data_IF_788342712554
#
_entry.id   IF_788342712554
#
_cell.length_a   1.000
_cell.length_b   1.000
_cell.length_c   1.000
_cell.angle_alpha   90.00
_cell.angle_beta   90.00
_cell.angle_gamma   90.00
#
_symmetry.space_group_name_H-M   'P 1'
#
loop_
_entity.id
_entity.type
_entity.pdbx_description
1 polymer ?
#
# COMPACT_ATOMS: atom_id res chain seq x y z
N UNK A 1 9.97 -6.31 -5.97
CA UNK A 1 9.84 -5.86 -4.89
C UNK A 1 11.34 -6.48 -4.07
N UNK A 2 11.61 -7.47 -4.55
CA UNK A 2 12.74 -7.90 -4.04
C UNK A 2 14.03 -7.23 -4.48
N UNK A 3 13.93 -6.74 -5.41
CA UNK A 3 14.81 -5.95 -6.48
C UNK A 3 14.83 -4.39 -5.89
N UNK A 4 14.25 -3.98 -5.31
CA UNK A 4 13.76 -3.16 -4.94
C UNK A 4 14.36 -2.67 -3.28
N UNK A 5 14.00 -3.96 -2.61
CA UNK A 5 14.74 -3.31 -1.73
C UNK A 5 16.32 -3.79 -1.53
N UNK A 6 16.24 -4.53 -2.41
CA UNK A 6 18.43 -4.69 -2.64
C UNK A 6 18.77 -3.59 -3.30
N UNK A 7 18.28 -3.04 -4.45
CA UNK A 7 18.60 -1.70 -5.11
C UNK A 7 19.11 -0.30 -4.34
N UNK A 8 17.87 -0.18 -3.31
CA UNK A 8 17.73 1.27 -2.74
C UNK A 8 18.35 0.67 -0.60
N UNK A 9 19.08 -0.61 -0.61
CA UNK A 9 19.65 -1.12 0.34
C UNK A 9 19.35 0.16 1.39
N UNK A 10 20.63 0.89 1.48
CA UNK A 10 20.61 2.11 2.49
C UNK A 10 19.30 3.12 3.03
N UNK A 11 18.62 3.21 1.79
CA UNK A 11 17.14 4.23 2.27
C UNK A 11 15.94 3.08 2.78
N UNK A 12 16.25 1.44 2.37
CA UNK A 12 15.13 0.74 3.26
C UNK A 12 15.58 0.48 4.33
N UNK A 13 17.16 0.59 4.70
CA UNK A 13 17.40 0.12 6.38
C UNK A 13 17.11 1.34 7.21
N UNK A 14 17.17 2.70 6.65
CA UNK A 14 16.33 3.45 7.37
C UNK A 14 14.96 3.86 7.38
N UNK A 15 14.43 3.40 6.26
CA UNK A 15 12.37 3.46 6.44
C UNK A 15 12.08 2.33 7.09
N UNK A 16 12.51 1.42 7.31
CA UNK A 16 12.14 0.08 7.72
C UNK A 16 12.58 -0.33 9.56
N UNK A 17 14.23 0.73 9.62
CA UNK A 17 14.80 -0.21 10.65
C UNK A 17 14.96 -1.21 11.33
N UNK A 18 14.62 -2.01 12.65
CA UNK A 18 14.79 -3.84 12.84
C UNK A 18 13.83 -3.88 12.14
N UNK A 19 12.87 -3.23 10.99
CA UNK A 19 11.94 -4.82 10.17
C UNK A 19 12.70 -4.99 9.03
N UNK A 20 14.00 -4.44 8.80
CA UNK A 20 14.36 -4.43 7.54
C UNK A 20 15.05 -6.26 7.16
N UNK A 21 15.38 -6.38 7.97
CA UNK A 21 15.98 -8.06 7.68
C UNK A 21 14.84 -9.15 7.96
N UNK A 22 13.54 -8.70 8.35
CA UNK A 22 12.73 -9.49 8.16
C UNK A 22 11.46 -9.13 7.08
N UNK A 23 11.44 -7.93 6.69
CA UNK A 23 10.85 -7.58 5.39
C UNK A 23 11.91 -8.13 4.28
N UNK A 24 13.11 -7.88 4.51
CA UNK A 24 13.82 -8.57 2.91
C UNK A 24 13.89 -9.98 3.18
N UNK A 25 14.02 -10.79 4.20
CA UNK A 25 13.72 -12.28 4.26
C UNK A 25 12.06 -12.48 3.38
N UNK A 26 11.04 -11.98 4.41
CA UNK A 26 9.55 -12.39 3.64
C UNK A 26 9.25 -11.98 2.26
N UNK A 27 10.14 -11.01 1.42
CA UNK A 27 9.91 -10.42 0.37
C UNK A 27 10.67 -11.75 -0.87
N UNK A 28 12.07 -12.37 -0.10
CA UNK A 28 12.58 -13.05 -0.81
C UNK A 28 12.08 -14.40 -0.81
N UNK A 29 11.25 -14.94 -1.07
CA UNK A 29 10.22 -16.47 -1.19
C UNK A 29 11.15 -17.43 -1.68
N UNK A 30 12.08 -17.95 -1.26
CA UNK A 30 13.07 -18.51 -2.03
C UNK A 30 12.45 -20.09 -2.62
N UNK A 31 12.71 -20.41 -4.03
CA UNK A 31 11.72 -21.21 -5.13
C UNK A 31 11.42 -22.52 -4.42
N UNK A 32 12.22 -23.04 -3.33
CA UNK A 32 11.74 -24.56 -2.97
C UNK A 32 10.93 -24.24 -1.96
N UNK A 33 10.33 -23.26 -0.95
CA UNK A 33 9.27 -23.06 -0.20
C UNK A 33 7.78 -22.77 -0.19
N UNK A 34 7.09 -23.53 -0.35
CA UNK A 34 5.84 -23.61 -0.67
C UNK A 34 4.64 -22.81 0.59
N UNK A 35 5.28 -21.72 0.14
CA UNK A 35 4.45 -19.81 0.84
C UNK A 35 5.24 -20.00 2.09
N UNK A 36 4.96 -18.47 2.50
CA UNK A 36 5.30 -17.96 3.69
C UNK A 36 4.21 -18.85 5.11
N UNK A 37 5.08 -18.76 6.07
CA UNK A 37 4.43 -19.17 7.46
C UNK A 37 4.08 -18.09 7.86
N UNK A 38 2.62 -18.60 8.67
CA UNK A 38 1.75 -17.18 9.54
C UNK A 38 2.45 -16.13 10.34
N UNK A 39 3.80 -16.64 10.80
CA UNK A 39 4.68 -15.84 11.65
C UNK A 39 5.67 -14.92 10.77
N UNK A 40 5.81 -15.24 9.21
CA UNK A 40 6.36 -14.99 8.22
C UNK A 40 5.25 -13.71 7.25
N UNK A 41 4.35 -13.80 7.71
CA UNK A 41 3.27 -12.68 6.86
C UNK A 41 4.06 -11.69 7.42
N UNK A 42 3.52 -10.84 6.43
CA UNK A 42 3.98 -9.03 6.34
C UNK A 42 2.18 -8.23 6.35
N UNK A 43 2.57 -7.33 7.66
CA UNK A 43 1.69 -6.20 7.48
C UNK A 43 1.90 -4.85 6.27
N UNK A 44 0.84 -4.31 6.06
CA UNK A 44 0.61 -3.02 5.10
C UNK A 44 1.39 -2.37 6.04
N UNK A 45 1.72 -2.11 7.60
CA UNK A 45 2.51 -1.30 8.03
C UNK A 45 4.03 -1.53 7.96
N UNK A 46 4.24 -2.58 7.52
CA UNK A 46 6.21 -3.06 7.58
C UNK A 46 6.02 -2.57 6.12
N UNK A 47 5.23 -3.03 5.06
CA UNK A 47 5.49 -3.26 3.57
C UNK A 47 5.20 -2.38 3.01
N UNK A 48 3.95 -1.17 3.47
CA UNK A 48 3.11 0.06 2.60
C UNK A 48 3.89 0.78 1.81
N UNK A 49 4.55 1.33 2.07
CA UNK A 49 6.03 2.28 1.41
C UNK A 49 6.94 1.60 0.01
N UNK A 50 6.96 0.43 0.71
CA UNK A 50 7.72 -0.60 -0.37
C UNK A 50 6.68 -1.12 -1.38
N UNK A 51 5.70 -1.71 -0.75
CA UNK A 51 4.42 -1.91 -1.84
C UNK A 51 4.14 -0.75 -3.25
N UNK A 52 4.20 0.37 -2.69
CA UNK A 52 3.51 1.64 -3.53
C UNK A 52 4.77 2.19 -3.73
N UNK A 53 6.12 2.59 -3.55
CA UNK A 53 7.06 2.73 -4.51
C UNK A 53 7.65 1.40 -5.57
N UNK A 54 7.72 0.23 -5.39
CA UNK A 54 8.18 -0.84 -6.22
C UNK A 54 7.24 -0.86 -7.44
N UNK A 55 5.83 -0.61 -6.94
CA UNK A 55 4.49 -1.06 -7.72
C UNK A 55 4.23 0.65 -8.81
N UNK A 56 4.41 1.28 -8.24
CA UNK A 56 4.43 3.21 -8.70
C UNK A 56 2.45 3.24 -8.59
N UNK A 57 2.12 2.78 -7.63
CA UNK A 57 0.93 3.62 -7.27
C UNK A 57 0.83 3.83 -5.93
N UNK A 58 -0.85 4.62 -6.34
CA UNK A 58 -0.97 5.01 -4.19
C UNK A 58 -1.27 3.50 -3.78
N UNK A 59 -1.02 3.42 -2.38
CA UNK A 59 -1.76 2.62 -2.02
C UNK A 59 -2.34 2.80 -0.59
N UNK A 60 -3.55 2.77 -0.76
CA UNK A 60 -4.26 2.84 0.61
C UNK A 60 -4.61 1.58 1.29
N UNK A 61 -4.51 1.50 2.79
CA UNK A 61 -4.31 0.56 3.75
C UNK A 61 -5.41 0.60 4.83
N UNK A 62 -6.91 0.57 4.60
CA UNK A 62 -7.86 0.51 5.45
C UNK A 62 -8.00 -0.99 6.30
N UNK A 63 -7.93 -0.66 7.29
CA UNK A 63 -8.30 -1.35 9.19
C UNK A 63 -8.77 -0.57 9.98
N UNK A 64 -9.07 -2.07 10.58
CA UNK A 64 -9.53 -1.09 12.16
C UNK A 64 -8.61 -0.89 13.00
N UNK A 65 -7.96 -1.21 12.89
CA UNK A 65 -6.14 -0.35 13.57
C UNK A 65 -5.84 0.68 13.69
N UNK A 66 -5.28 1.28 12.29
CA UNK A 66 -4.94 2.17 11.40
C UNK A 66 -5.05 2.30 9.57
N UNK A 67 -5.76 3.37 9.05
CA UNK A 67 -5.83 3.88 8.32
C UNK A 67 -4.87 4.41 7.73
N UNK A 68 -3.95 4.11 6.02
CA UNK A 68 -3.00 4.90 5.87
C UNK A 68 -2.78 4.98 4.26
N UNK A 69 -2.44 6.46 3.87
CA UNK A 69 -2.32 5.94 2.54
C UNK A 69 -0.67 6.02 2.26
N UNK A 70 0.33 5.55 1.30
CA UNK A 70 1.35 5.30 1.12
C UNK A 70 1.44 5.40 -0.47
N UNK A 71 2.52 6.85 -0.77
CA UNK A 71 2.89 7.22 -1.56
C UNK A 71 4.37 6.96 -2.24
N UNK A 72 4.91 6.49 -3.60
CA UNK A 72 5.53 6.22 -3.91
C UNK A 72 6.92 7.11 -3.24
N UNK A 73 7.99 6.82 -3.02
CA UNK A 73 9.37 7.47 -2.69
C UNK A 73 9.90 7.78 -3.83
N UNK A 74 10.31 7.15 -4.63
CA UNK A 74 10.66 7.35 -6.02
C UNK A 74 10.40 6.79 -7.45
N UNK A 75 9.59 7.69 -7.68
CA UNK A 75 9.15 7.78 -9.36
C UNK A 75 8.43 9.04 -9.73
N UNK A 76 8.29 9.90 -11.19
CA UNK A 76 7.38 10.21 -11.31
C UNK A 76 6.09 9.96 -11.19
N UNK A 77 5.36 11.09 -10.54
CA UNK A 77 4.01 10.22 -10.85
C UNK A 77 3.85 10.61 -12.41
N UNK A 78 2.66 9.63 -12.83
CA UNK A 78 2.07 8.94 -14.49
C UNK A 78 1.14 10.41 -14.65
N UNK A 79 0.98 10.90 -15.73
CA UNK A 79 0.45 11.99 -16.28
C UNK A 79 -1.43 11.61 -15.88
N UNK A 80 -1.58 10.55 -15.84
CA UNK A 80 -2.74 10.03 -15.31
C UNK A 80 -2.64 9.54 -14.46
N UNK A 81 -3.51 9.82 -12.78
CA UNK A 81 -3.61 9.46 -11.86
C UNK A 81 -3.98 8.15 -11.07
N UNK A 82 -4.85 7.25 -12.66
CA UNK A 82 -5.81 6.42 -12.07
C UNK A 82 -5.10 5.11 -12.03
N UNK A 83 -3.93 5.28 -11.87
CA UNK A 83 -3.14 3.70 -11.08
C UNK A 83 -3.16 3.99 -9.74
N UNK A 84 -4.55 3.99 -8.98
CA UNK A 84 -4.09 3.98 -7.60
C UNK A 84 -4.98 2.05 -6.88
N UNK A 85 -4.09 1.58 -5.87
CA UNK A 85 -4.33 0.46 -5.74
C UNK A 85 -5.16 0.92 -4.06
N UNK A 86 -6.12 0.22 -3.85
CA UNK A 86 -6.59 0.48 -2.82
C UNK A 86 -6.80 -0.67 -1.95
N UNK A 87 -6.17 -1.28 -0.90
CA UNK A 87 -6.70 -2.80 -0.48
C UNK A 87 -7.19 -2.35 1.42
N UNK A 88 -8.27 -3.01 1.69
CA UNK A 88 -8.82 -3.46 2.84
C UNK A 88 -8.28 -4.58 3.53
N UNK A 89 -8.21 -4.39 4.86
CA UNK A 89 -7.92 -5.06 5.99
C UNK A 89 -9.42 -5.61 6.57
N UNK A 90 -10.06 -6.31 6.13
CA UNK A 90 -11.43 -7.03 6.06
C UNK A 90 -11.78 -8.04 7.51
N UNK A 91 -10.78 -8.17 8.45
CA UNK A 91 -11.37 -9.25 9.50
C UNK A 91 -10.48 -8.88 11.03
N UNK A 92 -11.34 -9.24 12.27
CA UNK A 92 -10.72 -8.77 13.41
C UNK A 92 -9.52 -9.63 13.55
N UNK A 93 -9.41 -10.75 12.70
CA UNK A 93 -7.84 -11.31 13.01
C UNK A 93 -6.88 -10.73 12.17
N UNK A 94 -6.68 -9.65 11.53
CA UNK A 94 -5.83 -8.88 10.47
C UNK A 94 -5.05 -9.38 9.59
N UNK A 95 -5.69 -10.97 8.92
CA UNK A 95 -5.08 -12.00 8.11
C UNK A 95 -5.94 -12.00 6.74
N UNK A 96 -6.48 -11.00 6.54
CA UNK A 96 -7.09 -10.93 5.25
C UNK A 96 -7.49 -9.93 4.46
N UNK A 97 -6.86 -9.60 3.36
CA UNK A 97 -6.71 -7.90 2.60
C UNK A 97 -7.52 -8.28 1.03
N UNK A 98 -8.01 -7.79 1.03
CA UNK A 98 -8.93 -7.40 -0.03
C UNK A 98 -8.76 -6.35 -0.70
N UNK A 99 -8.93 -6.07 -2.34
CA UNK A 99 -8.71 -5.14 -3.01
C UNK A 99 -10.25 -4.39 -2.82
N UNK A 100 -10.44 -3.39 -2.46
CA UNK A 100 -11.76 -2.46 -2.53
C UNK A 100 -11.40 -1.39 -3.57
N UNK A 101 -12.92 -0.86 -3.70
CA UNK A 101 -13.20 0.13 -5.02
C UNK A 101 -13.70 1.11 -3.54
N UNK A 102 -13.17 2.50 -3.72
CA UNK A 102 -13.80 3.52 -2.73
C UNK A 102 -15.22 4.13 -3.63
N UNK A 103 -15.69 4.84 -3.05
CA UNK A 103 -16.96 5.65 -3.63
C UNK A 103 -16.62 6.80 -4.36
N UNK A 104 -17.25 7.60 -4.89
CA UNK A 104 -16.54 8.55 -5.41
C UNK A 104 -16.99 9.84 -4.06
N UNK A 105 -15.58 10.74 -4.11
CA UNK A 105 -15.24 11.27 -2.84
C UNK A 105 -15.22 11.29 -1.69
N UNK A 106 -15.05 9.61 -1.52
CA UNK A 106 -14.88 9.02 -0.07
C UNK A 106 -13.32 9.63 0.17
N UNK A 107 -13.08 9.81 1.62
CA UNK A 107 -11.65 10.41 2.44
C UNK A 107 -11.15 9.61 2.27
N UNK A 108 -9.61 9.77 1.38
CA UNK A 108 -8.86 9.22 1.76
C UNK A 108 -7.78 9.32 2.84
N UNK A 109 -7.83 8.06 3.59
CA UNK A 109 -6.50 8.46 4.65
C UNK A 109 -5.56 9.27 4.97
N UNK A 110 -5.54 9.48 6.05
CA UNK A 110 -3.72 10.57 5.99
C UNK A 110 -2.30 9.73 5.94
N UNK A 111 -1.52 10.65 4.60
CA UNK A 111 -0.38 10.41 3.97
C UNK A 111 0.16 9.64 5.25
N UNK A 112 1.09 8.28 5.16
CA UNK A 112 1.75 7.66 6.10
C UNK A 112 2.77 8.58 6.47
N UNK A 113 3.40 8.76 7.73
CA UNK A 113 3.95 9.73 8.00
C UNK A 113 5.59 9.97 7.98
N UNK A 114 6.44 8.72 7.35
CA UNK A 114 7.59 8.65 7.37
C UNK A 114 7.56 8.82 5.77
N UNK A 115 6.71 9.45 4.60
CA UNK A 115 6.73 9.71 3.56
C UNK A 115 7.69 11.00 3.35
N UNK A 116 6.94 12.47 3.82
CA UNK A 116 7.42 13.42 3.74
C UNK A 116 9.25 13.63 4.27
N UNK A 117 10.09 12.44 4.96
CA UNK A 117 11.37 12.31 5.28
C UNK A 117 12.08 11.88 4.27
N UNK A 118 11.66 10.45 3.45
CA UNK A 118 12.13 10.04 2.56
C UNK A 118 11.55 10.04 1.46
N UNK A 119 10.75 10.72 0.36
CA UNK A 119 10.81 11.08 -0.56
C UNK A 119 11.70 11.80 -1.51
N UNK A 120 12.11 11.42 -2.80
CA UNK A 120 13.05 12.12 -3.82
C UNK A 120 12.52 12.97 -4.18
N UNK A 121 12.66 13.95 -4.78
CA UNK A 121 12.17 15.12 -5.39
C UNK A 121 11.63 15.08 -6.99
N UNK A 122 11.80 13.39 -7.15
CA UNK A 122 11.26 13.18 -8.67
C UNK A 122 9.58 12.77 -8.26
N UNK A 123 9.71 12.31 -6.83
CA UNK A 123 8.20 11.67 -6.43
C UNK A 123 7.60 13.05 -5.32
N UNK A 124 8.00 14.30 -5.92
CA UNK A 124 7.01 15.06 -4.39
C UNK A 124 5.80 15.41 -5.11
N UNK A 125 5.31 15.44 -6.39
CA UNK A 125 4.42 15.49 -7.23
C UNK A 125 3.35 14.15 -7.14
N UNK A 126 3.50 13.24 -6.85
CA UNK A 126 2.48 12.29 -5.94
C UNK A 126 1.93 12.54 -4.98
N UNK A 127 2.16 13.77 -4.36
CA UNK A 127 1.40 14.41 -3.30
C UNK A 127 0.11 15.22 -3.83
N UNK A 128 0.36 16.09 -5.32
CA UNK A 128 -0.50 16.81 -5.75
C UNK A 128 -1.45 15.98 -6.04
N UNK A 129 -1.32 14.81 -6.79
CA UNK A 129 -1.89 13.49 -7.12
C UNK A 129 -2.80 13.29 -6.27
N UNK A 130 -2.54 12.77 -4.99
CA UNK A 130 -3.11 12.58 -3.63
C UNK A 130 -3.94 13.48 -3.27
N UNK A 131 -3.98 14.88 -3.33
CA UNK A 131 -4.58 15.99 -2.93
C UNK A 131 -5.89 16.29 -4.24
N UNK A 132 -5.54 16.53 -5.20
CA UNK A 132 -6.55 16.57 -6.48
C UNK A 132 -7.39 15.27 -6.17
N UNK A 133 -8.47 15.37 -5.80
CA UNK A 133 -9.89 14.95 -5.96
C UNK A 133 -10.40 14.96 -7.58
N UNK A 134 -9.95 14.48 -8.33
CA UNK A 134 -10.26 14.13 -9.86
C UNK A 134 -11.70 12.98 -9.33
N UNK A 135 -12.72 13.81 -9.42
CA UNK A 135 -13.97 13.03 -10.30
C UNK A 135 -13.89 12.12 -10.82
N UNK A 136 -14.20 10.86 -10.85
CA UNK A 136 -14.45 9.45 -11.88
C UNK A 136 -15.49 8.83 -10.92
N UNK A 137 -16.82 8.66 -12.12
CA UNK A 137 -17.70 8.39 -11.87
C UNK A 137 -17.65 6.70 -12.71
N UNK A 138 -16.55 5.13 -11.87
CA UNK A 138 -17.24 4.45 -12.52
C UNK A 138 -17.61 3.14 -11.48
N UNK A 139 -18.85 2.88 -11.72
CA UNK A 139 -19.55 1.66 -11.24
C UNK A 139 -18.91 0.16 -12.24
N UNK A 140 -18.53 -0.48 -11.26
CA UNK A 140 -18.68 -2.17 -11.76
C UNK A 140 -17.68 -3.17 -11.01
N UNK A 141 -18.21 -4.57 -10.61
CA UNK A 141 -17.69 -5.46 -9.97
C UNK A 141 -18.36 -6.70 -11.31
N UNK A 142 -17.23 -7.56 -11.32
CA UNK A 142 -17.24 -8.72 -12.47
C UNK A 142 -18.38 -9.62 -12.06
N UNK A 143 -19.15 -9.43 -10.70
CA UNK A 143 -20.22 -10.31 -10.62
C UNK A 143 -21.76 -9.23 -9.85
N UNK A 144 -21.33 -8.29 -10.38
CA UNK A 144 -23.10 -7.45 -9.56
C UNK A 144 -23.36 -7.15 -8.43
N UNK A 145 -22.82 -7.49 -7.36
CA UNK A 145 -23.10 -7.28 -5.78
C UNK A 145 -22.22 -6.47 -5.30
N UNK A 146 -23.23 -5.89 -4.78
CA UNK A 146 -22.61 -4.73 -3.56
C UNK A 146 -22.64 -4.88 -2.49
N UNK A 147 -21.83 -5.68 -2.01
CA UNK A 147 -21.62 -5.58 -0.27
C UNK A 147 -21.02 -4.70 0.04
N UNK A 148 -21.66 -3.71 0.49
CA UNK A 148 -21.17 -2.46 2.13
C UNK A 148 -20.49 -3.57 2.89
N UNK A 149 -18.74 -3.39 3.01
CA UNK A 149 -17.94 -3.96 3.82
C UNK A 149 -18.33 -3.35 5.14
N UNK A 150 -19.06 -3.61 6.27
CA UNK A 150 -19.12 -3.43 7.72
C UNK A 150 -18.24 -3.83 7.89
N UNK A 151 -17.26 -2.99 8.21
CA UNK A 151 -15.82 -3.11 9.14
C UNK A 151 -16.18 -3.73 11.10
N UNK A 152 -17.30 -3.63 11.08
CA UNK A 152 -17.86 -3.45 12.42
C UNK A 152 -18.45 -4.81 12.76
N UNK A 153 -18.65 -5.49 11.73
CA UNK A 153 -19.32 -7.07 11.93
C UNK A 153 -18.62 -8.12 12.31
N UNK A 154 -18.93 -8.70 13.71
CA UNK A 154 -17.90 -9.54 14.39
C UNK A 154 -17.87 -10.90 13.78
#
# INVERSE_FOLDING_TARGET
MFDEIIGYENLWREVLGTSYEKVKTAVHCPDNQVGASFDEWLTLSDMGLLISTTFKVILVNLSHGSCSTFLPLRSVPPSSLHSRLIIAMINERNIHWVRVKLIVNAPLPSLYPSWERYVEECAKGWRDGFVIRDIVPVVTSEEGTLSVVDLDSP
#
